data_IF_654255891784
#
_entry.id   IF_654255891784
#
_cell.length_a   1.000
_cell.length_b   1.000
_cell.length_c   1.000
_cell.angle_alpha   90.00
_cell.angle_beta   90.00
_cell.angle_gamma   90.00
#
_symmetry.space_group_name_H-M   'P 1'
#
loop_
_entity.id
_entity.type
_entity.pdbx_description
1 polymer ?
#
# COMPACT_ATOMS: atom_id res chain seq x y z
N UNK A 1 15.27 -5.70 -10.03
CA UNK A 1 15.35 -7.45 -9.57
C UNK A 1 14.60 -7.25 -7.99
N UNK A 2 15.71 -7.10 -7.08
CA UNK A 2 15.11 -7.12 -5.95
C UNK A 2 14.73 -6.02 -5.12
N UNK A 3 14.54 -4.84 -5.20
CA UNK A 3 13.73 -4.05 -4.68
C UNK A 3 12.70 -3.84 -4.79
N UNK A 4 12.04 -4.31 -6.30
CA UNK A 4 10.80 -4.92 -6.43
C UNK A 4 9.62 -5.83 -5.78
N UNK A 5 10.79 -7.01 -5.80
CA UNK A 5 10.28 -8.13 -5.38
C UNK A 5 9.97 -8.08 -3.74
N UNK A 6 11.23 -6.89 -2.81
CA UNK A 6 10.90 -6.77 -1.43
C UNK A 6 9.69 -6.26 -1.33
N UNK A 7 9.23 -4.74 -2.32
CA UNK A 7 8.26 -3.88 -2.13
C UNK A 7 6.86 -4.74 -2.51
N UNK A 8 7.08 -5.53 -3.64
CA UNK A 8 5.84 -6.44 -3.94
C UNK A 8 5.18 -7.54 -2.21
N UNK A 9 6.36 -8.31 -1.90
CA UNK A 9 6.19 -9.58 -0.94
C UNK A 9 5.75 -8.40 0.45
N UNK A 10 6.78 -7.40 0.88
CA UNK A 10 6.70 -6.47 2.00
C UNK A 10 4.80 -5.76 1.88
N UNK A 11 4.64 -5.42 0.57
CA UNK A 11 3.74 -4.73 0.49
C UNK A 11 2.00 -6.12 0.66
N UNK A 12 2.39 -6.89 0.55
CA UNK A 12 1.68 -8.65 0.18
C UNK A 12 1.37 -8.69 1.91
N UNK A 13 2.07 -8.66 2.96
CA UNK A 13 2.48 -7.98 4.09
C UNK A 13 1.45 -7.48 4.96
N UNK A 14 1.92 -6.04 4.93
CA UNK A 14 1.11 -5.14 4.77
C UNK A 14 -0.13 -5.06 4.59
N UNK A 15 -0.73 -5.11 3.50
CA UNK A 15 -1.96 -5.42 2.84
C UNK A 15 -3.25 -6.51 3.90
N UNK A 16 -2.27 -7.53 3.96
CA UNK A 16 -3.20 -8.60 4.70
C UNK A 16 -3.02 -8.10 6.69
N UNK A 17 -1.97 -7.71 6.86
CA UNK A 17 -2.09 -6.67 8.48
C UNK A 17 -3.69 -5.54 8.26
N UNK A 18 -3.45 -4.70 7.44
CA UNK A 18 -4.39 -3.63 7.02
C UNK A 18 -5.89 -4.30 6.59
N UNK A 19 -5.61 -4.90 5.95
CA UNK A 19 -7.17 -6.07 5.34
C UNK A 19 -7.54 -6.32 6.76
N UNK A 20 -6.64 -7.24 7.49
CA UNK A 20 -7.60 -7.84 9.04
C UNK A 20 -8.18 -6.46 9.81
N UNK A 21 -7.29 -5.47 9.81
CA UNK A 21 -7.66 -4.35 10.74
C UNK A 21 -9.05 -3.82 9.86
N UNK A 22 -9.11 -3.63 8.70
CA UNK A 22 -10.38 -2.99 8.17
C UNK A 22 -11.21 -3.46 8.07
N UNK A 23 -11.38 -4.98 8.23
CA UNK A 23 -12.56 -5.87 8.38
C UNK A 23 -12.77 -6.26 9.90
N UNK A 24 -12.02 -6.84 10.58
CA UNK A 24 -12.30 -6.57 12.15
C UNK A 24 -12.53 -5.29 12.91
N UNK A 25 -11.90 -4.32 12.99
CA UNK A 25 -11.95 -3.17 13.51
C UNK A 25 -13.48 -2.29 12.62
N UNK A 26 -14.24 -2.25 13.37
CA UNK A 26 -15.91 -1.67 13.13
C UNK A 26 -15.40 -0.15 13.07
N UNK A 27 -14.89 0.64 13.67
CA UNK A 27 -14.12 1.47 13.34
C UNK A 27 -13.02 2.42 12.35
N UNK A 28 -13.09 1.40 11.76
CA UNK A 28 -11.57 2.05 10.60
C UNK A 28 -12.65 1.31 9.63
N UNK A 29 -13.52 0.16 9.15
CA UNK A 29 -14.25 0.64 8.20
C UNK A 29 -15.13 1.19 7.59
N UNK A 30 -16.11 1.72 9.06
CA UNK A 30 -16.73 2.84 8.40
C UNK A 30 -16.69 4.09 8.05
N UNK A 31 -15.28 4.22 7.64
CA UNK A 31 -14.75 5.90 7.28
C UNK A 31 -14.02 5.51 5.94
N UNK A 32 -14.51 6.52 4.84
CA UNK A 32 -14.28 6.42 3.79
C UNK A 32 -12.80 6.36 3.69
N UNK A 33 -11.87 7.37 4.26
CA UNK A 33 -10.64 6.65 4.35
C UNK A 33 -9.78 6.14 4.20
N UNK A 34 -10.08 5.32 4.86
CA UNK A 34 -9.98 3.78 5.07
C UNK A 34 -9.75 2.55 4.01
N UNK A 35 -10.82 3.32 3.62
CA UNK A 35 -11.21 2.37 2.00
C UNK A 35 -10.22 2.56 1.06
N UNK A 36 -9.59 4.15 0.78
CA UNK A 36 -9.31 4.59 -0.05
C UNK A 36 -7.70 4.42 0.22
N UNK A 37 -7.40 4.43 1.44
CA UNK A 37 -6.48 3.84 1.69
C UNK A 37 -5.76 2.32 1.41
N UNK A 38 -6.59 1.25 1.89
CA UNK A 38 -6.61 0.25 1.46
C UNK A 38 -6.91 -0.16 -0.15
N UNK A 39 -7.54 0.94 -0.72
CA UNK A 39 -7.05 0.38 -3.01
C UNK A 39 -6.29 0.72 -2.68
N UNK A 40 -5.66 2.10 -2.22
CA UNK A 40 -4.06 2.57 -3.10
C UNK A 40 -2.92 1.65 -2.31
N UNK A 41 -3.17 0.77 -1.68
CA UNK A 41 -2.48 0.02 -1.40
C UNK A 41 -1.86 -1.28 -1.90
N UNK A 42 -3.65 -1.80 -1.91
CA UNK A 42 -3.63 -2.98 -2.85
C UNK A 42 -3.12 -3.08 -4.37
N UNK A 43 -3.55 -1.67 -4.93
CA UNK A 43 -3.00 -0.88 -6.12
C UNK A 43 -1.95 -1.28 -6.40
N UNK A 44 -1.12 -0.53 -5.26
CA UNK A 44 0.50 -0.46 -5.31
C UNK A 44 1.44 -2.31 -5.07
N UNK A 45 0.62 -2.99 -4.59
CA UNK A 45 0.98 -4.19 -4.46
C UNK A 45 0.74 -4.87 -5.76
N UNK A 46 -0.31 -4.59 -6.54
CA UNK A 46 -0.24 -4.89 -7.72
C UNK A 46 0.60 -4.45 -8.77
N UNK A 47 1.04 -3.17 -9.22
CA UNK A 47 1.99 -2.70 -9.67
C UNK A 47 3.36 -3.34 -9.38
N UNK A 48 3.73 -3.49 -8.14
CA UNK A 48 5.02 -3.91 -7.83
C UNK A 48 4.86 -5.67 -8.41
N UNK A 49 3.87 -6.07 -8.38
CA UNK A 49 3.81 -7.36 -8.91
C UNK A 49 3.67 -7.81 -10.07
N UNK A 50 3.17 -7.08 -10.96
CA UNK A 50 3.52 -7.00 -12.06
C UNK A 50 4.88 -6.07 -12.79
N UNK A 51 5.72 -5.28 -12.14
CA UNK A 51 6.49 -4.85 -12.61
C UNK A 51 7.95 -6.06 -11.95
N UNK A 52 7.72 -6.61 -10.87
CA UNK A 52 9.07 -8.06 -10.64
C UNK A 52 8.33 -8.98 -11.39
N UNK A 53 7.22 -9.30 -11.45
CA UNK A 53 6.89 -10.51 -12.31
C UNK A 53 7.41 -9.88 -14.09
N UNK A 54 7.38 -9.17 -14.66
CA UNK A 54 8.06 -8.92 -15.73
C UNK A 54 9.15 -9.24 -15.76
N UNK A 55 9.82 -8.56 -14.66
CA UNK A 55 11.39 -8.79 -15.06
C UNK A 55 11.70 -10.02 -14.47
N UNK A 56 10.87 -11.00 -14.03
CA UNK A 56 11.72 -12.43 -13.63
C UNK A 56 11.45 -13.10 -14.94
N UNK A 57 10.32 -12.96 -16.39
CA UNK A 57 10.29 -13.36 -17.37
C UNK A 57 11.04 -12.94 -18.42
N UNK A 58 11.49 -11.68 -18.57
CA UNK A 58 12.31 -10.75 -19.65
C UNK A 58 13.17 -9.62 -18.77
N UNK A 59 14.24 -9.99 -17.99
CA UNK A 59 15.39 -9.07 -17.38
C UNK A 59 16.48 -8.35 -18.41
N UNK A 60 16.41 -8.83 -19.70
CA UNK A 60 16.73 -8.09 -20.67
C UNK A 60 16.31 -6.84 -21.36
N UNK A 61 15.06 -7.21 -21.47
CA UNK A 61 13.95 -6.05 -21.84
C UNK A 61 12.71 -5.46 -21.15
N UNK A 62 13.61 -4.50 -19.87
CA UNK A 62 13.30 -3.85 -18.79
C UNK A 62 12.65 -2.63 -19.63
N UNK A 63 12.93 -1.86 -19.97
CA UNK A 63 12.36 -0.35 -20.87
C UNK A 63 11.60 -0.61 -21.93
N UNK A 64 10.85 0.28 -22.03
CA UNK A 64 10.41 1.50 -21.54
C UNK A 64 9.71 0.97 -20.14
N UNK A 65 8.87 -0.37 -19.97
CA UNK A 65 7.47 -0.81 -19.44
C UNK A 65 7.80 -0.65 -17.69
N UNK A 66 9.29 -1.14 -17.55
CA UNK A 66 9.78 -1.43 -16.36
C UNK A 66 9.78 0.44 -15.76
N UNK A 67 10.36 1.07 -16.71
CA UNK A 67 10.45 2.79 -15.64
C UNK A 67 8.97 2.91 -15.69
N UNK A 68 8.04 3.24 -16.92
CA UNK A 68 6.75 3.33 -16.58
C UNK A 68 5.89 2.65 -15.32
N UNK A 69 6.17 1.69 -14.94
CA UNK A 69 5.62 0.89 -13.78
C UNK A 69 6.00 1.16 -12.42
N UNK A 70 7.36 1.32 -12.80
CA UNK A 70 7.76 2.17 -11.66
C UNK A 70 7.60 3.79 -10.92
N UNK A 71 7.70 4.37 -12.05
CA UNK A 71 6.82 5.68 -11.95
C UNK A 71 5.61 5.76 -11.32
N UNK A 72 4.72 4.55 -12.05
CA UNK A 72 3.10 4.40 -11.00
C UNK A 72 3.12 3.99 -10.14
N UNK A 73 4.34 2.98 -9.51
CA UNK A 73 4.45 2.60 -8.32
C UNK A 73 4.66 3.79 -7.14
N UNK A 74 5.84 4.76 -8.03
CA UNK A 74 5.90 5.90 -6.99
C UNK A 74 4.38 6.78 -6.41
N UNK A 75 3.73 6.89 -7.80
CA UNK A 75 2.65 7.72 -6.89
C UNK A 75 1.79 7.29 -6.37
N UNK A 76 1.29 5.60 -6.38
CA UNK A 76 0.65 5.12 -5.58
C UNK A 76 1.02 4.73 -4.24
N UNK A 77 2.32 4.46 -3.69
CA UNK A 77 3.03 4.85 -2.56
C UNK A 77 3.16 6.10 -2.37
N UNK A 78 2.84 7.29 -2.67
CA UNK A 78 2.76 8.30 -1.78
C UNK A 78 0.96 8.71 -1.95
N UNK A 79 -0.16 7.99 -2.39
CA UNK A 79 -1.08 8.35 -2.23
C UNK A 79 -1.08 7.23 -1.00
N UNK A 80 -0.95 5.91 -1.09
CA UNK A 80 -1.18 5.05 0.01
C UNK A 80 -0.55 5.84 1.76
N UNK A 81 0.62 6.31 1.31
CA UNK A 81 1.74 7.14 2.63
C UNK A 81 0.12 8.38 2.84
N UNK A 82 0.12 9.07 2.03
CA UNK A 82 -0.75 10.05 2.03
C UNK A 82 -2.09 9.62 3.12
N UNK A 83 -2.84 8.59 2.40
CA UNK A 83 -3.96 8.46 3.21
C UNK A 83 -3.89 7.65 4.42
N UNK A 84 -2.54 6.77 4.90
CA UNK A 84 -2.33 6.31 5.63
C UNK A 84 -2.07 7.34 6.68
N UNK A 85 -1.32 7.84 6.28
CA UNK A 85 -1.18 9.51 7.35
C UNK A 85 -2.24 10.33 8.04
N UNK A 86 -3.25 10.21 7.38
CA UNK A 86 -4.28 10.92 7.38
C UNK A 86 -5.02 10.01 8.64
N UNK A 87 -5.07 9.02 8.35
CA UNK A 87 -5.99 7.75 9.52
C UNK A 87 -5.23 8.30 10.67
N UNK A 88 -3.90 8.23 10.83
CA UNK A 88 -3.41 8.58 11.87
C UNK A 88 -3.44 9.65 12.67
N UNK A 89 -2.69 10.66 11.71
CA UNK A 89 -2.99 11.94 12.56
C UNK A 89 -4.09 12.66 12.66
N UNK A 90 -5.29 12.60 11.48
CA UNK A 90 -6.24 13.67 11.14
C UNK A 90 -7.65 12.61 11.72
N UNK A 91 -7.38 11.22 11.93
CA UNK A 91 -8.70 9.98 12.75
C UNK A 91 -8.49 10.10 13.95
N UNK A 92 -6.70 9.79 14.19
CA UNK A 92 -6.31 9.05 15.46
C UNK A 92 -6.31 7.52 15.90
N UNK A 93 -6.63 6.92 14.07
CA UNK A 93 -6.48 5.25 14.09
C UNK A 93 -5.06 4.85 14.64
N UNK A 94 -5.08 4.06 15.59
CA UNK A 94 -3.96 3.42 16.59
C UNK A 94 -3.46 4.55 17.82
N UNK A 95 -3.92 5.48 17.83
CA UNK A 95 -3.07 6.21 18.88
C UNK A 95 -4.49 5.52 20.50
N UNK A 96 -3.78 5.15 21.22
CA UNK A 96 -4.01 5.18 22.44
C UNK A 96 -4.41 6.50 23.41
N UNK A 97 -5.55 7.19 23.11
CA UNK A 97 -5.85 8.40 23.46
C UNK A 97 -6.36 7.79 24.57
N UNK A 98 -5.96 8.02 25.98
CA UNK A 98 -6.33 7.91 27.34
C UNK A 98 -7.26 9.09 27.55
N UNK A 99 -8.89 9.28 27.82
CA UNK A 99 -9.73 9.94 28.39
C UNK A 99 -9.47 10.15 29.97
N UNK A 100 -8.36 10.99 30.14
CA UNK A 100 -8.22 11.03 31.67
C UNK A 100 -7.93 12.51 31.53
N UNK A 101 -9.82 13.42 31.76
CA UNK A 101 -10.14 14.33 32.87
C UNK A 101 -10.87 13.77 33.93
#
# INVERSE_FOLDING_TARGET
MWASGFAFWLGIAASLAGTAELLLVEGIRKRAASWTHAIAGITLVSIAGANWGWRLIDHENILPVGLMMSVLGTIFVGLAGWHGGKLVFDHGIGLMISDKD
#
